data_IF_422748453091
#
_entry.id   IF_422748453091
#
_cell.length_a   1.000
_cell.length_b   1.000
_cell.length_c   1.000
_cell.angle_alpha   90.00
_cell.angle_beta   90.00
_cell.angle_gamma   90.00
#
_symmetry.space_group_name_H-M   'P 1'
#
loop_
_entity.id
_entity.type
_entity.pdbx_description
1 polymer ?
#
# COMPACT_ATOMS: atom_id res chain seq x y z
N UNK A 1 -31.17 -46.26 49.14
CA UNK A 1 -32.13 -45.27 47.80
C UNK A 1 -31.94 -44.12 47.38
N UNK A 2 -31.71 -43.52 48.75
CA UNK A 2 -31.33 -41.73 48.93
C UNK A 2 -30.10 -41.80 47.83
N UNK A 3 -28.86 -42.46 48.40
CA UNK A 3 -27.47 -42.14 47.62
C UNK A 3 -27.97 -42.24 46.05
N UNK A 4 -28.70 -43.44 45.41
CA UNK A 4 -28.76 -43.82 43.62
C UNK A 4 -29.56 -42.37 43.48
N UNK A 5 -30.63 -41.82 44.11
CA UNK A 5 -31.15 -40.40 43.71
C UNK A 5 -30.08 -39.29 43.71
N UNK A 6 -29.43 -39.02 44.58
CA UNK A 6 -28.85 -38.20 44.97
C UNK A 6 -27.61 -38.18 43.67
N UNK A 7 -26.85 -39.48 43.16
CA UNK A 7 -26.07 -39.93 42.22
C UNK A 7 -26.85 -39.12 40.99
N UNK A 8 -27.94 -39.57 40.56
CA UNK A 8 -28.63 -39.37 39.45
C UNK A 8 -29.04 -37.88 39.73
N UNK A 9 -29.35 -37.21 39.95
CA UNK A 9 -29.75 -35.36 40.44
C UNK A 9 -27.96 -34.91 40.01
N UNK A 10 -27.40 -35.77 40.73
CA UNK A 10 -25.74 -35.06 40.10
C UNK A 10 -25.32 -35.36 38.65
N UNK A 11 -25.49 -36.31 38.10
CA UNK A 11 -25.20 -36.73 36.77
C UNK A 11 -26.18 -36.31 35.55
N UNK A 12 -27.69 -35.93 35.85
CA UNK A 12 -28.54 -34.71 35.29
C UNK A 12 -27.82 -33.45 35.58
N UNK A 13 -27.18 -32.89 36.40
CA UNK A 13 -27.02 -31.95 36.55
C UNK A 13 -25.75 -31.28 35.63
N UNK A 14 -24.66 -32.37 35.91
CA UNK A 14 -23.35 -32.56 34.82
C UNK A 14 -23.49 -32.18 33.04
N UNK A 15 -24.54 -33.29 32.88
CA UNK A 15 -25.70 -33.30 31.57
C UNK A 15 -25.92 -31.96 31.31
N UNK A 16 -26.72 -31.22 31.99
CA UNK A 16 -27.08 -29.71 31.79
C UNK A 16 -26.01 -29.02 31.56
N UNK A 17 -25.15 -29.07 32.35
CA UNK A 17 -24.23 -27.87 31.99
C UNK A 17 -23.19 -28.04 30.83
N UNK A 18 -23.00 -29.54 30.11
CA UNK A 18 -22.62 -30.27 29.50
C UNK A 18 -23.37 -29.54 28.07
N UNK A 19 -24.75 -29.55 27.96
CA UNK A 19 -25.55 -29.38 26.96
C UNK A 19 -25.65 -28.01 26.57
N UNK A 20 -25.59 -27.17 27.92
CA UNK A 20 -25.17 -25.54 27.94
C UNK A 20 -23.81 -25.14 27.13
N UNK A 21 -22.46 -25.60 27.56
CA UNK A 21 -21.31 -25.59 27.05
C UNK A 21 -21.31 -25.93 25.26
N UNK A 22 -21.93 -27.10 24.98
CA UNK A 22 -22.45 -27.25 23.45
C UNK A 22 -22.95 -26.31 22.86
N UNK A 23 -23.77 -25.99 23.77
CA UNK A 23 -24.51 -24.85 23.19
C UNK A 23 -23.79 -23.68 22.59
N UNK A 24 -23.01 -23.28 23.61
CA UNK A 24 -22.51 -21.87 23.70
C UNK A 24 -20.92 -22.01 22.57
N UNK A 25 -20.69 -23.10 22.51
CA UNK A 25 -19.40 -23.55 21.35
C UNK A 25 -20.03 -23.48 20.11
N UNK A 26 -21.06 -24.54 20.13
CA UNK A 26 -22.16 -24.15 18.49
C UNK A 26 -22.11 -22.90 18.08
N UNK A 27 -22.78 -22.08 18.79
CA UNK A 27 -22.35 -20.40 18.55
C UNK A 27 -21.51 -19.71 18.20
N UNK A 28 -20.43 -20.10 18.76
CA UNK A 28 -19.53 -19.04 18.65
C UNK A 28 -18.34 -20.03 17.51
N UNK A 29 -18.66 -21.20 16.84
CA UNK A 29 -18.27 -21.85 15.87
C UNK A 29 -18.93 -21.28 14.72
N UNK A 30 -20.09 -20.78 14.29
CA UNK A 30 -20.67 -20.48 13.50
C UNK A 30 -20.38 -18.95 13.85
N UNK A 31 -20.32 -18.11 14.54
CA UNK A 31 -19.59 -16.90 14.33
C UNK A 31 -18.79 -17.00 13.66
N UNK A 32 -17.23 -17.46 14.26
CA UNK A 32 -16.40 -17.28 13.86
C UNK A 32 -16.40 -18.02 11.84
N UNK A 33 -17.48 -19.08 11.53
CA UNK A 33 -18.01 -19.67 10.33
C UNK A 33 -18.07 -18.36 9.65
N UNK A 34 -19.70 -17.39 9.86
CA UNK A 34 -19.69 -16.59 9.14
C UNK A 34 -19.10 -15.55 9.34
N UNK A 35 -17.72 -15.09 9.99
CA UNK A 35 -16.49 -14.42 9.80
C UNK A 35 -15.74 -14.99 8.61
N UNK A 36 -15.43 -16.03 8.64
CA UNK A 36 -14.01 -16.34 7.66
C UNK A 36 -15.01 -16.55 6.31
N UNK A 37 -16.45 -17.17 6.17
CA UNK A 37 -16.52 -16.61 4.36
C UNK A 37 -16.75 -15.40 4.37
N UNK A 38 -17.26 -13.90 5.85
CA UNK A 38 -17.15 -12.75 4.97
C UNK A 38 -15.76 -12.17 4.36
N UNK A 39 -14.42 -12.59 5.00
CA UNK A 39 -13.28 -12.37 4.62
C UNK A 39 -13.14 -13.22 3.17
N UNK A 40 -13.15 -14.68 3.22
CA UNK A 40 -12.84 -14.88 1.71
C UNK A 40 -13.61 -14.46 0.64
N UNK A 41 -14.68 -14.07 0.72
CA UNK A 41 -15.62 -12.96 -0.19
C UNK A 41 -15.06 -11.85 -0.57
N UNK A 42 -14.17 -11.26 0.41
CA UNK A 42 -13.46 -10.16 0.22
C UNK A 42 -12.15 -10.15 -0.23
N UNK A 43 -11.57 -11.14 -0.33
CA UNK A 43 -10.18 -11.57 -0.63
C UNK A 43 -10.71 -11.69 -2.04
N UNK A 44 -12.02 -12.83 -2.53
CA UNK A 44 -12.42 -12.96 -3.47
C UNK A 44 -12.30 -11.78 -4.79
N UNK A 45 -12.74 -10.51 -3.54
CA UNK A 45 -13.35 -9.56 -4.68
C UNK A 45 -12.10 -8.52 -4.67
N UNK A 46 -11.10 -8.40 -3.85
CA UNK A 46 -9.94 -7.51 -4.16
C UNK A 46 -8.91 -7.99 -4.97
N UNK A 47 -9.18 -9.56 -4.80
CA UNK A 47 -8.18 -10.44 -5.79
C UNK A 47 -8.88 -10.15 -7.40
N UNK A 48 -9.88 -10.14 -7.66
CA UNK A 48 -10.32 -9.58 -8.95
C UNK A 48 -9.94 -7.86 -9.25
N UNK A 49 -10.47 -7.13 -8.23
CA UNK A 49 -9.98 -6.06 -8.63
C UNK A 49 -8.43 -5.70 -8.88
N UNK A 50 -7.56 -6.51 -8.20
CA UNK A 50 -6.09 -6.84 -8.56
C UNK A 50 -5.70 -6.85 -9.88
N UNK A 51 -6.54 -8.05 -10.48
CA UNK A 51 -6.21 -8.30 -11.97
C UNK A 51 -6.51 -7.05 -13.08
N UNK A 52 -8.06 -6.67 -12.74
CA UNK A 52 -8.59 -5.72 -13.45
C UNK A 52 -7.31 -4.22 -13.45
N UNK A 53 -6.93 -3.90 -12.33
CA UNK A 53 -5.93 -2.78 -11.98
C UNK A 53 -4.96 -3.17 -13.00
N UNK A 54 -4.10 -4.54 -12.38
CA UNK A 54 -3.36 -4.94 -13.44
C UNK A 54 -3.80 -4.51 -15.06
N UNK A 55 -4.86 -5.13 -15.74
CA UNK A 55 -4.99 -5.16 -17.18
C UNK A 55 -4.83 -3.55 -17.95
N UNK A 56 -5.61 -2.67 -16.86
CA UNK A 56 -5.57 -1.02 -16.83
C UNK A 56 -3.96 -0.38 -16.88
N UNK A 57 -3.13 -0.89 -16.08
CA UNK A 57 -2.11 -0.47 -15.69
C UNK A 57 -1.18 -1.20 -17.38
N UNK A 58 -1.42 -1.71 -18.15
CA UNK A 58 -0.81 -2.79 -19.18
C UNK A 58 -1.68 -2.03 -20.41
N UNK A 59 -2.61 -1.22 -20.22
CA UNK A 59 -3.60 -0.67 -21.50
C UNK A 59 -3.31 0.65 -21.57
N UNK A 60 -2.70 1.48 -20.23
CA UNK A 60 -2.11 2.63 -20.05
C UNK A 60 -0.27 2.80 -20.47
N UNK A 61 0.07 1.61 -20.10
CA UNK A 61 1.83 1.52 -20.66
C UNK A 61 1.01 1.51 -22.37
N UNK A 62 0.58 0.61 -22.67
CA UNK A 62 0.74 1.18 -24.01
C UNK A 62 0.36 1.98 -24.67
N UNK A 63 -0.63 2.94 -24.28
CA UNK A 63 -0.88 4.50 -24.99
C UNK A 63 -0.11 5.65 -24.45
N UNK A 64 0.68 5.34 -23.30
CA UNK A 64 1.95 6.26 -23.54
C UNK A 64 3.22 5.92 -24.06
N UNK A 65 3.03 4.34 -24.58
CA UNK A 65 4.48 3.98 -25.70
C UNK A 65 3.67 4.92 -27.38
N UNK A 66 2.78 4.63 -27.48
CA UNK A 66 1.93 5.52 -28.58
C UNK A 66 2.27 7.26 -28.58
N UNK A 67 1.59 7.81 -27.42
CA UNK A 67 1.79 9.08 -27.19
C UNK A 67 3.66 9.90 -27.41
N UNK A 68 4.33 8.75 -26.59
CA UNK A 68 5.85 9.05 -26.92
C UNK A 68 6.45 9.06 -28.04
N UNK A 69 5.86 8.15 -28.79
CA UNK A 69 5.79 7.62 -30.57
C UNK A 69 5.79 9.29 -31.04
N UNK A 70 4.53 9.45 -31.30
CA UNK A 70 3.56 10.77 -32.09
C UNK A 70 4.39 11.94 -31.50
N UNK A 71 5.17 12.04 -30.18
CA UNK A 71 6.23 13.35 -30.28
C UNK A 71 7.26 13.43 -30.47
N UNK A 72 7.92 12.30 -30.28
CA UNK A 72 9.32 12.22 -31.44
C UNK A 72 9.02 12.43 -32.78
N UNK A 73 8.25 11.82 -33.39
CA UNK A 73 7.75 12.09 -34.57
C UNK A 73 7.47 13.71 -35.26
N UNK A 74 7.29 14.21 -34.06
CA UNK A 74 6.61 15.70 -34.05
C UNK A 74 7.81 16.43 -34.05
N UNK A 75 8.60 16.08 -33.01
CA UNK A 75 9.90 16.85 -33.07
C UNK A 75 10.83 16.69 -34.38
N UNK A 76 11.07 15.90 -34.80
CA UNK A 76 11.53 15.49 -35.97
C UNK A 76 11.06 16.28 -37.22
N UNK A 77 9.79 16.61 -37.20
CA UNK A 77 9.21 17.18 -38.60
C UNK A 77 9.40 18.76 -38.16
N UNK A 78 9.54 19.14 -36.75
CA UNK A 78 10.23 20.68 -36.53
C UNK A 78 11.40 20.22 -36.64
N UNK A 79 12.48 20.22 -36.67
CA UNK A 79 13.77 19.98 -36.71
C UNK A 79 14.03 20.09 -38.31
N UNK A 80 13.39 19.47 -38.82
CA UNK A 80 13.56 19.71 -40.24
C UNK A 80 12.97 20.96 -40.73
N UNK A 81 11.44 21.45 -40.26
CA UNK A 81 11.50 22.64 -40.98
C UNK A 81 12.20 23.88 -40.39
N UNK A 82 12.80 23.56 -39.36
CA UNK A 82 13.68 24.75 -38.52
C UNK A 82 14.88 24.82 -39.31
N UNK A 83 15.43 23.64 -40.58
CA UNK A 83 16.88 23.86 -40.91
C UNK A 83 16.29 24.44 -42.15
N UNK A 84 15.19 23.84 -43.00
CA UNK A 84 14.32 24.38 -43.96
C UNK A 84 14.25 26.20 -43.89
N UNK A 85 13.70 26.51 -42.75
CA UNK A 85 13.69 27.86 -42.70
C UNK A 85 15.30 28.54 -42.19
N UNK A 86 16.46 28.07 -42.01
CA UNK A 86 17.49 28.86 -41.80
C UNK A 86 18.33 28.20 -43.28
N UNK A 87 17.76 27.56 -44.43
CA UNK A 87 18.51 27.21 -45.33
C UNK A 87 17.63 28.47 -46.38
N UNK A 88 16.40 28.68 -46.57
CA UNK A 88 15.87 29.44 -47.02
C UNK A 88 16.28 31.06 -46.56
N UNK A 89 16.29 31.27 -45.38
CA UNK A 89 16.60 32.75 -44.73
C UNK A 89 17.64 33.09 -44.88
N UNK A 90 19.08 32.32 -45.31
CA UNK A 90 20.53 32.03 -45.72
C UNK A 90 20.49 32.32 -47.13
N UNK A 91 19.82 31.61 -48.28
CA UNK A 91 19.17 31.93 -49.57
C UNK A 91 18.71 33.31 -50.08
N UNK A 92 17.73 33.84 -48.83
CA UNK A 92 17.09 35.05 -49.16
C UNK A 92 18.73 35.90 -48.84
N UNK A 93 19.21 35.91 -47.82
CA UNK A 93 20.91 37.20 -47.62
C UNK A 93 21.54 36.72 -48.98
N UNK A 94 21.99 35.88 -49.45
CA UNK A 94 22.59 35.84 -51.13
C UNK A 94 21.92 36.39 -52.22
N UNK A 95 20.74 36.35 -52.32
CA UNK A 95 20.06 37.02 -53.36
C UNK A 95 20.22 38.29 -53.08
N UNK A 96 20.25 39.06 -51.69
CA UNK A 96 19.94 40.08 -51.83
C UNK A 96 21.65 40.90 -51.48
N UNK A 97 22.19 39.99 -51.73
CA UNK A 97 23.53 40.47 -51.89
C UNK A 97 24.13 40.43 -53.33
N UNK A 98 23.51 39.32 -54.39
CA UNK A 98 23.98 39.48 -56.09
C UNK A 98 22.90 40.33 -56.50
N UNK A 99 21.74 40.91 -55.92
CA UNK A 99 21.09 42.10 -56.35
C UNK A 99 21.79 43.38 -56.13
N UNK A 100 22.81 43.79 -55.18
CA UNK A 100 23.81 45.00 -55.03
C UNK A 100 24.62 44.96 -55.75
N UNK A 101 24.89 44.35 -56.59
CA UNK A 101 26.54 43.55 -57.79
C UNK A 101 26.03 44.04 -59.05
N UNK A 102 25.00 44.17 -59.35
CA UNK A 102 23.92 44.21 -60.69
C UNK A 102 23.75 45.58 -61.19
N UNK A 103 23.72 46.66 -60.35
CA UNK A 103 23.33 48.20 -60.68
C UNK A 103 24.38 48.77 -60.01
N UNK A 104 25.48 49.60 -61.00
CA UNK A 104 26.16 50.62 -60.97
C UNK A 104 24.92 52.16 -61.29
N UNK A 105 25.54 53.04 -60.80
CA UNK A 105 25.30 54.43 -61.28
C UNK A 105 24.30 54.74 -60.31
N UNK A 106 25.33 56.08 -59.51
CA UNK A 106 24.89 57.10 -58.97
C UNK A 106 24.20 57.67 -57.77
N UNK A 107 24.56 57.76 -56.47
CA UNK A 107 24.15 59.28 -55.84
C UNK A 107 22.95 58.97 -55.06
N UNK A 108 23.64 59.03 -53.77
CA UNK A 108 23.34 59.91 -52.18
C UNK A 108 21.98 59.58 -51.66
N UNK A 109 22.62 59.90 -50.03
CA UNK A 109 21.80 60.06 -48.84
C UNK A 109 20.95 59.22 -48.16
N UNK A 110 21.65 58.77 -46.83
CA UNK A 110 21.02 58.26 -45.65
C UNK A 110 21.64 57.15 -45.04
N UNK A 111 22.20 57.53 -44.22
CA UNK A 111 22.74 56.22 -43.50
C UNK A 111 22.04 55.46 -42.64
N UNK A 112 21.87 54.55 -43.29
CA UNK A 112 21.33 53.21 -42.59
C UNK A 112 22.30 52.24 -41.85
N UNK A 113 22.30 52.90 -40.57
CA UNK A 113 23.29 51.93 -39.66
C UNK A 113 23.04 50.57 -39.72
N UNK A 114 24.02 49.84 -40.36
CA UNK A 114 23.60 48.98 -40.36
C UNK A 114 23.82 47.91 -38.90
N UNK A 115 21.94 47.38 -39.15
CA UNK A 115 22.04 46.10 -38.00
C UNK A 115 22.28 45.25 -38.35
N UNK A 116 23.32 44.64 -38.08
CA UNK A 116 23.98 43.01 -37.92
C UNK A 116 23.37 42.46 -37.11
N UNK A 117 22.24 41.74 -38.18
CA UNK A 117 21.42 40.69 -37.36
C UNK A 117 22.43 39.30 -37.23
N UNK A 118 23.15 39.65 -35.78
CA UNK A 118 23.60 38.00 -35.34
C UNK A 118 22.33 37.29 -35.16
N UNK A 119 21.99 36.06 -35.70
CA UNK A 119 21.61 35.24 -35.43
C UNK A 119 22.44 34.21 -34.13
N UNK A 120 22.71 34.86 -32.73
CA UNK A 120 23.06 34.03 -32.08
C UNK A 120 22.02 33.14 -31.07
N UNK A 121 22.35 31.75 -30.94
CA UNK A 121 21.50 31.07 -30.68
C UNK A 121 20.35 30.91 -29.31
N UNK A 122 20.75 31.81 -28.90
CA UNK A 122 19.86 32.10 -27.84
C UNK A 122 19.41 33.78 -27.59
N UNK A 123 18.60 34.01 -27.89
CA UNK A 123 17.65 35.19 -27.84
C UNK A 123 16.25 35.69 -29.17
N UNK A 124 15.04 35.53 -28.53
CA UNK A 124 14.48 36.52 -29.97
C UNK A 124 14.13 37.53 -29.02
N UNK A 125 14.53 38.61 -29.73
CA UNK A 125 13.64 39.99 -29.33
C UNK A 125 12.90 40.46 -30.29
N UNK A 126 11.80 40.22 -30.19
CA UNK A 126 10.78 40.49 -31.21
C UNK A 126 10.68 42.29 -31.15
N UNK A 127 10.44 43.02 -32.04
CA UNK A 127 10.50 44.39 -32.20
C UNK A 127 9.15 44.94 -33.65
N UNK A 128 8.34 44.91 -33.67
CA UNK A 128 7.41 45.67 -34.41
C UNK A 128 6.94 45.24 -35.80
N UNK A 129 5.41 44.82 -35.57
CA UNK A 129 5.04 44.62 -36.96
C UNK A 129 3.20 44.61 -36.18
N UNK A 130 3.05 46.64 -36.34
CA UNK A 130 1.49 47.34 -36.15
C UNK A 130 0.67 46.73 -37.05
N UNK A 131 0.97 45.38 -38.13
CA UNK A 131 -0.49 45.23 -39.29
C UNK A 131 -1.07 44.04 -38.93
N UNK A 132 -0.76 43.46 -37.98
CA UNK A 132 -1.87 41.98 -37.85
C UNK A 132 -2.66 42.07 -36.57
N UNK A 133 -3.15 42.75 -36.35
CA UNK A 133 -4.38 43.35 -34.82
C UNK A 133 -5.31 43.36 -35.45
N UNK A 134 -5.83 43.23 -36.85
CA UNK A 134 -7.26 43.57 -37.34
C UNK A 134 -7.91 42.06 -37.48
N UNK A 135 -6.71 41.41 -38.16
CA UNK A 135 -7.06 39.76 -38.87
C UNK A 135 -7.40 39.09 -37.83
N UNK A 136 -6.75 39.10 -36.56
CA UNK A 136 -6.81 38.18 -35.14
C UNK A 136 -8.60 38.26 -34.52
N UNK A 137 -9.29 39.79 -34.59
CA UNK A 137 -10.16 39.89 -34.01
C UNK A 137 -11.12 38.79 -34.23
N UNK A 138 -11.23 38.53 -35.14
CA UNK A 138 -12.30 37.34 -36.25
C UNK A 138 -11.68 35.74 -35.65
N UNK A 139 -10.69 35.57 -35.63
CA UNK A 139 -10.51 34.09 -35.32
C UNK A 139 -9.97 33.83 -33.87
N UNK A 140 -10.29 35.07 -33.07
CA UNK A 140 -10.42 34.88 -31.57
C UNK A 140 -11.00 34.45 -30.95
N UNK A 141 -13.17 34.70 -31.18
CA UNK A 141 -13.58 34.38 -30.63
C UNK A 141 -14.13 32.52 -30.50
N UNK A 142 -13.80 32.12 -32.28
CA UNK A 142 -13.99 30.87 -31.87
C UNK A 142 -12.79 30.06 -31.60
N UNK A 143 -11.66 30.62 -30.83
CA UNK A 143 -10.40 29.78 -30.46
C UNK A 143 -10.72 30.09 -28.67
N UNK A 144 -11.19 31.24 -28.43
CA UNK A 144 -11.54 31.26 -26.47
C UNK A 144 -12.69 29.71 -26.18
N UNK A 145 -13.31 29.83 -26.82
CA UNK A 145 -14.35 28.30 -26.62
C UNK A 145 -13.27 26.92 -26.50
N UNK A 146 -12.63 26.70 -27.05
CA UNK A 146 -11.51 25.41 -27.35
C UNK A 146 -10.72 25.97 -26.01
N UNK A 147 -9.72 27.09 -25.79
CA UNK A 147 -8.86 27.53 -24.53
C UNK A 147 -9.38 27.41 -23.15
N UNK A 148 -10.97 27.21 -22.92
CA UNK A 148 -11.51 27.09 -22.11
C UNK A 148 -11.90 25.94 -21.09
N UNK A 149 -12.22 25.02 -22.12
CA UNK A 149 -12.23 23.54 -22.23
C UNK A 149 -11.52 22.80 -21.54
N UNK A 150 -9.82 23.09 -22.60
CA UNK A 150 -8.45 23.23 -22.57
C UNK A 150 -7.94 23.12 -20.90
N UNK A 151 -8.11 24.75 -20.31
CA UNK A 151 -7.80 24.73 -19.01
C UNK A 151 -8.17 24.11 -17.97
N UNK A 152 -9.50 23.48 -18.22
CA UNK A 152 -10.56 22.54 -17.11
C UNK A 152 -9.89 21.39 -16.95
N UNK A 153 -9.51 21.20 -18.02
CA UNK A 153 -8.78 19.84 -18.22
C UNK A 153 -7.47 19.96 -17.55
N UNK A 154 -6.40 20.73 -17.77
CA UNK A 154 -5.19 20.86 -17.45
C UNK A 154 -5.85 21.28 -15.59
N UNK A 155 -6.35 22.10 -15.19
CA UNK A 155 -6.90 22.39 -13.91
C UNK A 155 -6.91 20.92 -12.94
N UNK A 156 -8.04 20.36 -13.84
CA UNK A 156 -8.27 18.96 -13.19
C UNK A 156 -7.02 18.41 -13.12
N UNK A 157 -6.22 17.82 -13.88
CA UNK A 157 -4.73 17.11 -14.15
C UNK A 157 -3.77 17.35 -13.23
N UNK A 158 -4.00 19.16 -12.75
CA UNK A 158 -3.14 19.72 -11.78
C UNK A 158 -3.56 19.16 -10.59
N UNK A 159 -4.74 19.22 -10.45
CA UNK A 159 -5.58 18.67 -8.93
C UNK A 159 -5.34 16.95 -8.46
N UNK A 160 -5.60 16.34 -9.74
CA UNK A 160 -5.27 14.91 -9.58
C UNK A 160 -3.60 14.65 -9.27
N UNK A 161 -2.78 15.36 -10.03
CA UNK A 161 -1.09 15.29 -9.95
C UNK A 161 -0.52 15.76 -8.28
N UNK A 162 -1.73 16.75 -7.84
CA UNK A 162 -1.10 17.02 -6.48
C UNK A 162 -1.48 16.06 -5.29
N UNK A 163 -3.13 15.42 -5.80
CA UNK A 163 -3.43 14.31 -5.15
C UNK A 163 -2.50 13.42 -5.03
N UNK A 164 -2.09 12.55 -6.36
CA UNK A 164 -1.35 11.61 -6.09
C UNK A 164 0.29 11.85 -5.81
N UNK A 165 0.35 13.13 -5.31
CA UNK A 165 1.51 13.34 -5.02
C UNK A 165 1.35 13.54 -3.44
N UNK A 166 0.66 13.85 -2.75
CA UNK A 166 0.40 13.95 -1.87
C UNK A 166 0.33 11.91 -0.89
N UNK A 167 -0.15 10.92 -2.16
CA UNK A 167 -0.51 9.70 -1.63
C UNK A 167 0.77 9.29 -1.69
N UNK A 168 1.06 9.82 -2.80
CA UNK A 168 3.09 9.10 -2.87
C UNK A 168 3.69 9.12 -1.51
N UNK A 169 3.68 10.17 -1.03
CA UNK A 169 4.39 10.80 0.55
C UNK A 169 3.68 9.88 1.24
N UNK A 170 2.47 9.58 1.53
CA UNK A 170 2.20 8.95 2.50
C UNK A 170 2.54 7.47 2.05
N UNK A 171 2.47 6.77 1.37
CA UNK A 171 3.17 5.10 0.88
C UNK A 171 4.11 5.37 1.22
N UNK A 172 5.62 6.42 0.56
CA UNK A 172 6.96 6.20 1.20
C UNK A 172 6.76 6.59 2.37
N UNK A 173 6.11 6.91 3.72
CA UNK A 173 6.51 6.91 5.04
C UNK A 173 5.97 6.47 5.61
N UNK A 174 4.89 5.39 5.19
CA UNK A 174 4.51 3.74 5.48
C UNK A 174 5.21 2.83 4.92
N UNK A 175 5.59 2.90 3.76
CA UNK A 175 7.49 2.06 3.73
C UNK A 175 8.52 2.05 4.43
N UNK A 176 8.81 3.34 5.03
CA UNK A 176 9.63 3.41 5.95
C UNK A 176 9.73 2.98 7.48
N UNK A 177 7.84 3.17 7.70
CA UNK A 177 7.71 2.46 8.94
C UNK A 177 8.12 0.84 9.26
N UNK A 178 7.25 0.32 7.73
CA UNK A 178 7.26 -0.92 7.41
C UNK A 178 8.92 -1.81 7.52
N UNK A 179 9.40 -0.53 6.96
CA UNK A 179 11.39 -1.13 6.85
C UNK A 179 12.08 -1.00 8.43
N UNK A 180 11.09 -0.15 9.29
CA UNK A 180 11.99 -0.13 10.37
C UNK A 180 11.34 -1.19 11.59
N UNK A 181 9.56 -1.48 10.76
CA UNK A 181 9.30 -2.73 12.00
C UNK A 181 9.93 -4.70 11.45
N UNK A 182 10.42 -4.29 10.25
CA UNK A 182 10.99 -5.76 9.23
C UNK A 182 12.50 -5.51 10.46
N UNK A 183 13.43 -4.59 10.67
CA UNK A 183 14.46 -4.44 10.90
C UNK A 183 14.62 -5.04 12.61
N UNK A 184 13.17 -4.58 13.38
CA UNK A 184 13.21 -4.83 14.57
C UNK A 184 13.15 -6.14 14.87
N UNK A 185 11.80 -7.02 13.91
CA UNK A 185 11.54 -8.39 14.16
C UNK A 185 12.80 -9.06 14.07
N UNK A 186 13.63 -8.49 12.38
CA UNK A 186 15.15 -9.31 12.45
C UNK A 186 15.70 -9.27 13.32
N UNK A 187 15.62 -8.31 14.44
CA UNK A 187 17.22 -8.11 15.80
C UNK A 187 16.52 -9.17 16.72
N UNK A 188 15.00 -9.49 17.02
CA UNK A 188 14.33 -10.31 18.08
C UNK A 188 14.89 -11.71 17.29
N UNK A 189 14.67 -11.70 16.31
CA UNK A 189 15.23 -13.11 15.49
C UNK A 189 16.66 -13.74 15.86
N UNK A 190 17.67 -12.25 16.10
CA UNK A 190 18.95 -12.60 16.09
C UNK A 190 18.83 -13.09 17.53
N UNK A 191 17.89 -12.55 18.73
CA UNK A 191 18.03 -13.15 19.83
C UNK A 191 17.73 -14.54 20.19
N UNK A 192 17.12 -15.53 19.37
CA UNK A 192 16.90 -16.75 19.80
C UNK A 192 18.36 -17.91 19.25
N UNK A 193 17.78 -18.94 19.65
CA UNK A 193 19.63 -20.17 19.19
C UNK A 193 19.64 -20.02 18.23
N UNK A 194 20.70 -20.30 17.94
CA UNK A 194 21.12 -20.67 16.25
C UNK A 194 20.26 -21.20 15.65
N UNK A 195 20.21 -22.58 16.75
CA UNK A 195 19.58 -24.00 16.03
C UNK A 195 18.08 -24.20 15.73
N UNK A 196 17.55 -22.57 16.78
CA UNK A 196 15.93 -22.47 16.54
C UNK A 196 15.71 -22.38 15.15
N UNK A 197 16.84 -21.05 14.77
CA UNK A 197 16.62 -20.08 13.73
C UNK A 197 16.70 -21.00 12.06
N UNK A 198 17.83 -22.17 12.38
CA UNK A 198 18.51 -23.35 11.42
C UNK A 198 16.85 -23.97 11.16
N UNK A 199 15.96 -24.34 12.15
CA UNK A 199 14.54 -25.44 11.96
C UNK A 199 14.11 -24.98 10.94
N UNK A 200 13.30 -25.43 10.39
CA UNK A 200 12.26 -25.04 9.33
C UNK A 200 10.58 -24.41 9.72
N UNK A 201 10.01 -24.39 9.26
CA UNK A 201 8.60 -23.24 10.04
C UNK A 201 7.94 -24.51 10.52
N UNK A 202 8.00 -25.45 9.35
CA UNK A 202 6.57 -26.97 9.80
C UNK A 202 7.23 -27.18 11.08
N UNK A 203 8.36 -27.44 11.38
CA UNK A 203 9.32 -28.36 12.43
C UNK A 203 8.87 -27.72 13.36
N UNK A 204 8.78 -26.13 13.19
CA UNK A 204 9.00 -25.54 14.43
C UNK A 204 7.56 -25.22 15.19
N UNK A 205 6.41 -25.51 14.68
CA UNK A 205 5.13 -24.75 14.46
C UNK A 205 4.90 -26.56 14.82
N UNK A 206 4.79 -27.81 14.90
CA UNK A 206 4.76 -29.00 15.61
C UNK A 206 5.23 -29.11 16.98
N UNK A 207 6.34 -28.81 17.32
CA UNK A 207 7.17 -28.51 18.45
C UNK A 207 6.61 -27.57 19.20
N UNK A 208 5.95 -26.77 18.61
CA UNK A 208 5.43 -25.20 19.31
C UNK A 208 3.84 -26.23 19.75
N UNK A 209 3.12 -26.99 19.12
CA UNK A 209 2.08 -27.56 19.43
C UNK A 209 2.07 -28.64 20.13
N UNK A 210 3.33 -29.41 19.88
CA UNK A 210 3.28 -30.74 21.08
C UNK A 210 3.67 -30.15 22.38
N UNK A 211 4.36 -28.70 22.36
CA UNK A 211 4.49 -28.04 23.93
C UNK A 211 3.64 -27.97 24.51
N UNK A 212 2.20 -27.19 23.32
CA UNK A 212 1.23 -26.69 24.26
C UNK A 212 0.35 -28.09 24.77
N UNK A 213 0.61 -28.83 23.94
CA UNK A 213 -0.32 -30.29 24.44
C UNK A 213 0.12 -30.33 25.64
N UNK A 214 1.51 -30.52 25.56
CA UNK A 214 1.90 -31.38 26.87
C UNK A 214 1.41 -30.32 28.03
N UNK A 215 1.57 -29.16 28.17
CA UNK A 215 1.47 -27.69 28.79
C UNK A 215 0.26 -28.47 29.28
N UNK A 216 -1.24 -28.76 28.82
CA UNK A 216 -2.47 -28.87 28.53
C UNK A 216 -2.60 -29.75 29.54
N UNK A 217 -2.05 -31.14 29.28
CA UNK A 217 -1.86 -32.42 30.51
C UNK A 217 -1.25 -32.26 31.45
N UNK A 218 0.08 -31.11 31.31
CA UNK A 218 0.30 -30.92 32.94
C UNK A 218 -0.42 -30.21 34.07
N UNK A 219 -1.27 -29.47 33.11
CA UNK A 219 -2.31 -28.69 33.91
C UNK A 219 -3.31 -29.02 34.33
N UNK A 220 -4.39 -30.20 33.82
CA UNK A 220 -4.80 -31.14 34.08
C UNK A 220 -4.44 -31.84 35.32
N UNK A 221 -3.16 -32.66 35.12
CA UNK A 221 -2.04 -33.55 36.38
C UNK A 221 -2.54 -32.95 37.38
N UNK A 222 -1.87 -31.46 37.32
CA UNK A 222 -1.62 -30.54 38.46
C UNK A 222 -2.91 -30.34 39.08
N UNK A 223 -3.95 -29.95 38.12
CA UNK A 223 -5.36 -30.02 38.95
C UNK A 223 -6.00 -30.96 39.30
N UNK A 224 -6.27 -32.53 39.03
CA UNK A 224 -6.47 -33.87 39.44
C UNK A 224 -5.79 -33.83 41.03
N UNK A 225 -4.30 -33.56 40.93
CA UNK A 225 -3.43 -33.47 42.26
C UNK A 225 -4.02 -32.64 43.25
N UNK A 226 -4.13 -31.02 42.88
CA UNK A 226 -4.99 -30.43 43.83
C UNK A 226 -6.26 -30.70 44.21
N UNK A 227 -7.25 -31.43 43.36
CA UNK A 227 -8.46 -32.27 43.86
C UNK A 227 -8.19 -33.08 44.76
N UNK A 228 -7.12 -33.99 44.36
CA UNK A 228 -7.17 -35.12 45.82
C UNK A 228 -6.55 -34.56 46.92
N UNK A 229 -5.92 -33.69 47.05
CA UNK A 229 -5.16 -33.14 48.47
C UNK A 229 -6.34 -32.03 48.78
N UNK A 230 -7.38 -31.87 47.96
CA UNK A 230 -8.38 -30.79 49.01
C UNK A 230 -9.58 -32.34 49.55
N UNK A 231 -9.94 -33.37 49.15
CA UNK A 231 -10.31 -34.57 49.12
C UNK A 231 -9.46 -34.97 51.01
N UNK A 232 -8.49 -34.93 50.57
CA UNK A 232 -7.39 -35.52 51.92
C UNK A 232 -7.58 -34.51 52.96
N UNK A 233 -8.12 -33.16 52.89
CA UNK A 233 -7.67 -32.52 53.66
C UNK A 233 -9.46 -32.62 54.61
N UNK A 234 -10.74 -32.79 53.45
CA UNK A 234 -11.59 -33.13 54.07
C UNK A 234 -11.99 -34.28 55.50
N UNK A 235 -11.11 -35.29 54.90
CA UNK A 235 -11.17 -36.42 55.69
C UNK A 235 -10.22 -36.14 56.70
N UNK A 236 -9.52 -35.34 57.24
CA UNK A 236 -9.11 -34.89 58.75
C UNK A 236 -9.86 -35.36 59.83
N UNK A 237 -9.92 -36.94 60.68
CA UNK A 237 -10.83 -36.97 61.50
C UNK A 237 -9.75 -36.88 62.73
N UNK A 238 -10.70 -36.57 63.81
CA UNK A 238 -9.78 -36.48 65.01
C UNK A 238 -9.90 -38.13 65.90
N UNK A 239 -8.69 -38.61 66.02
CA UNK A 239 -8.90 -39.91 66.81
C UNK A 239 -8.41 -39.80 68.12
N UNK A 240 -10.02 -40.29 68.28
CA UNK A 240 -9.63 -40.54 70.28
C UNK A 240 -9.04 -41.47 71.05
N UNK A 241 -8.09 -41.36 71.64
CA UNK A 241 -7.20 -42.47 72.30
C UNK A 241 -7.93 -42.64 73.29
N UNK A 242 -7.71 -44.40 73.93
CA UNK A 242 -8.25 -44.73 74.58
C UNK A 242 -7.84 -44.13 76.47
N UNK A 243 -6.75 -43.23 76.63
CA UNK A 243 -6.56 -42.13 77.56
C UNK A 243 -7.70 -41.07 77.26
N UNK A 244 -8.22 -41.17 76.74
CA UNK A 244 -9.30 -39.71 76.64
C UNK A 244 -8.81 -38.18 76.00
N UNK A 245 -7.39 -38.42 75.21
CA UNK A 245 -6.40 -37.18 74.62
C UNK A 245 -7.36 -37.45 72.93
N UNK A 246 -7.54 -36.22 72.10
CA UNK A 246 -7.94 -36.35 70.84
C UNK A 246 -6.79 -36.01 70.03
N UNK A 247 -6.63 -36.42 69.10
CA UNK A 247 -5.32 -36.51 68.16
C UNK A 247 -6.24 -35.99 66.64
N UNK A 248 -5.59 -35.06 66.07
CA UNK A 248 -5.90 -34.51 65.16
C UNK A 248 -5.40 -34.96 63.48
N UNK A 249 -5.96 -36.22 63.00
CA UNK A 249 -4.97 -36.82 62.04
C UNK A 249 -4.95 -36.00 60.62
N UNK A 250 -4.21 -35.21 60.40
CA UNK A 250 -4.54 -34.30 59.29
C UNK A 250 -3.29 -34.18 58.68
N UNK A 251 -2.85 -33.69 57.33
CA UNK A 251 -1.23 -33.59 56.68
C UNK A 251 -1.22 -31.91 56.97
N UNK A 252 -0.22 -31.66 58.40
CA UNK A 252 -0.10 -30.48 58.31
C UNK A 252 1.04 -30.50 57.45
N UNK A 253 0.47 -29.26 56.03
CA UNK A 253 1.29 -28.92 55.59
C UNK A 253 2.12 -27.47 56.19
N UNK A 254 3.27 -28.10 57.12
CA UNK A 254 4.64 -26.89 57.18
C UNK A 254 5.01 -25.95 56.14
N UNK A 255 4.55 -25.40 56.25
CA UNK A 255 4.80 -24.02 55.00
C UNK A 255 6.38 -23.49 55.31
#
# INVERSE_FOLDING_TARGET
MEEYLQYMKTLRLQMSDVEDQVSKISVEEHMHFTTIRTMENDLTAAKSELKQFKEDAERMMRAKGEICSQILEQQRKITSLEHDICTLSQVKFETAKRGSETEGSYDTVGGISGTRIYCSPNNLVLNSCHGLASVLKHNVLSNVGLQVEERKDLESAKDKLSQVSKMKCAVVLENSKIGQSIEEVKNELNDFKPELRAMDDVTLEEESKALLSDKAGETEYSRSLQDQIAKLKEISRVIKCTCGKEYKAGISSST
#
